data_IF_556081832327
#
_entry.id   IF_556081832327
#
_cell.length_a   1.000
_cell.length_b   1.000
_cell.length_c   1.000
_cell.angle_alpha   90.00
_cell.angle_beta   90.00
_cell.angle_gamma   90.00
#
_symmetry.space_group_name_H-M   'P 1'
#
loop_
_entity.id
_entity.type
_entity.pdbx_description
1 polymer ?
#
# COMPACT_ATOMS: atom_id res chain seq x y z
N UNK A 1 29.10 74.43 -63.88
CA UNK A 1 28.68 74.23 -62.93
C UNK A 1 28.14 72.56 -63.01
N UNK A 2 28.77 71.78 -62.43
CA UNK A 2 28.23 70.49 -62.41
C UNK A 2 27.72 69.60 -61.09
N UNK A 3 26.67 69.20 -61.13
CA UNK A 3 26.04 68.54 -59.60
C UNK A 3 26.64 66.94 -59.83
N UNK A 4 26.69 66.93 -58.68
CA UNK A 4 26.83 65.15 -58.58
C UNK A 4 26.67 64.81 -57.69
N UNK A 5 25.42 63.73 -58.63
CA UNK A 5 25.04 62.76 -57.72
C UNK A 5 25.41 61.49 -56.28
N UNK A 6 25.14 61.83 -55.57
CA UNK A 6 25.44 60.86 -54.23
C UNK A 6 24.68 59.75 -54.24
N UNK A 7 24.97 58.14 -54.75
CA UNK A 7 24.20 57.13 -54.31
C UNK A 7 24.44 56.57 -53.01
N UNK A 8 23.21 56.83 -52.31
CA UNK A 8 22.99 55.76 -50.76
C UNK A 8 23.01 54.24 -51.30
N UNK A 9 23.93 53.54 -50.87
CA UNK A 9 23.78 52.00 -50.37
C UNK A 9 23.41 51.82 -49.41
N UNK A 10 22.10 50.74 -49.81
CA UNK A 10 21.31 50.44 -49.16
C UNK A 10 21.49 49.19 -48.43
N UNK A 11 22.18 49.53 -47.18
CA UNK A 11 22.60 47.65 -46.65
C UNK A 11 21.10 47.24 -45.78
N UNK A 12 21.07 46.26 -46.68
CA UNK A 12 20.32 45.12 -45.91
C UNK A 12 20.73 44.51 -44.81
N UNK A 13 20.63 45.06 -43.79
CA UNK A 13 20.62 43.88 -42.51
C UNK A 13 19.57 42.54 -42.62
N UNK A 14 20.53 41.33 -42.57
CA UNK A 14 19.92 39.97 -42.24
C UNK A 14 19.65 40.01 -41.09
N UNK A 15 18.51 40.19 -40.10
CA UNK A 15 17.72 39.87 -39.20
C UNK A 15 17.83 38.29 -39.27
N UNK A 16 19.19 37.43 -38.73
CA UNK A 16 18.79 35.96 -38.48
C UNK A 16 17.65 36.32 -37.18
N UNK A 17 16.39 35.43 -37.40
CA UNK A 17 15.68 35.02 -36.62
C UNK A 17 16.04 33.79 -35.54
N UNK A 18 16.98 33.97 -34.53
CA UNK A 18 18.04 32.81 -33.75
C UNK A 18 16.06 32.44 -32.83
N UNK A 19 15.32 31.26 -33.23
CA UNK A 19 14.46 30.49 -32.80
C UNK A 19 14.49 30.15 -31.43
N UNK A 20 14.25 31.05 -30.79
CA UNK A 20 14.16 30.59 -29.44
C UNK A 20 12.97 29.51 -29.32
N UNK A 21 13.32 28.24 -28.83
CA UNK A 21 13.22 27.06 -29.07
C UNK A 21 12.33 27.16 -27.50
N UNK A 22 11.36 27.18 -27.10
CA UNK A 22 10.47 27.08 -25.79
C UNK A 22 10.76 25.62 -25.37
N UNK A 23 11.61 25.26 -24.99
CA UNK A 23 11.20 24.21 -24.42
C UNK A 23 9.82 24.35 -23.05
N UNK A 24 8.84 24.05 -23.66
CA UNK A 24 7.75 24.05 -22.85
C UNK A 24 8.46 23.10 -21.42
N UNK A 25 9.01 23.07 -20.74
CA UNK A 25 8.76 22.16 -19.90
C UNK A 25 6.97 21.96 -19.13
N UNK A 26 6.79 20.64 -19.25
CA UNK A 26 5.62 19.94 -19.02
C UNK A 26 5.94 20.35 -17.38
N UNK A 27 6.38 20.94 -16.58
CA UNK A 27 6.01 21.08 -15.08
C UNK A 27 4.49 20.49 -15.31
N UNK A 28 4.44 19.28 -14.40
CA UNK A 28 3.10 18.49 -14.43
C UNK A 28 2.64 19.27 -13.19
N UNK A 29 1.72 19.26 -13.53
CA UNK A 29 0.60 20.68 -12.08
C UNK A 29 1.33 19.75 -10.70
N UNK A 30 1.23 20.51 -9.57
CA UNK A 30 1.71 20.37 -8.46
C UNK A 30 0.67 19.10 -7.81
N UNK A 31 1.43 17.76 -7.56
CA UNK A 31 0.68 16.85 -6.94
C UNK A 31 0.82 17.35 -4.89
N UNK A 32 -0.94 17.25 -4.85
CA UNK A 32 -0.63 17.96 -3.02
C UNK A 32 -0.20 16.47 -2.46
N UNK A 33 0.54 17.28 -1.55
CA UNK A 33 1.21 15.76 -0.30
C UNK A 33 -0.43 14.80 0.02
N UNK A 34 0.20 13.37 -0.01
CA UNK A 34 -0.62 12.81 1.08
C UNK A 34 -1.11 12.99 2.28
N UNK A 35 -2.39 13.31 2.66
CA UNK A 35 -2.90 12.77 3.83
C UNK A 35 -2.74 11.48 4.61
N UNK A 36 -2.33 11.40 5.87
CA UNK A 36 -1.94 9.63 6.53
C UNK A 36 -3.66 9.16 6.25
N UNK A 37 -4.50 9.62 6.55
CA UNK A 37 -5.58 8.97 6.26
C UNK A 37 -6.16 8.60 4.87
N UNK A 38 -5.61 9.38 3.82
CA UNK A 38 -5.74 8.96 2.26
C UNK A 38 -4.26 7.55 1.80
N UNK A 39 -3.49 7.65 2.66
CA UNK A 39 -2.31 6.64 1.87
C UNK A 39 -2.82 5.54 3.19
N UNK A 40 -3.27 5.46 4.14
CA UNK A 40 -3.75 3.89 4.64
C UNK A 40 -4.83 3.89 3.72
N UNK A 41 -5.58 4.52 3.34
CA UNK A 41 -6.80 3.80 2.42
C UNK A 41 -6.25 3.60 1.10
N UNK A 42 -5.33 3.68 0.33
CA UNK A 42 -4.59 3.32 -0.76
C UNK A 42 -3.85 2.09 -0.67
N UNK A 43 -3.23 1.99 0.72
CA UNK A 43 -2.15 0.53 1.06
C UNK A 43 -3.58 -0.17 1.54
N UNK A 44 -4.74 -0.29 2.07
CA UNK A 44 -5.60 -1.17 2.38
C UNK A 44 -6.57 -1.73 1.36
N UNK A 45 -6.80 -0.60 0.31
CA UNK A 45 -6.77 -1.08 -1.66
C UNK A 45 -5.67 -1.75 -2.13
N UNK A 46 -4.46 -1.72 -1.92
CA UNK A 46 -3.37 -1.93 -2.47
C UNK A 46 -3.12 -1.10 -4.23
N UNK A 47 -3.19 0.12 -3.54
CA UNK A 47 -3.48 1.16 -4.72
C UNK A 47 -2.32 2.10 -4.46
N UNK A 48 -1.33 2.18 -3.67
CA UNK A 48 -0.16 3.07 -3.31
C UNK A 48 0.56 3.13 -3.91
N UNK A 49 1.22 2.07 -4.61
CA UNK A 49 2.17 1.97 -5.58
C UNK A 49 2.08 2.91 -6.76
N UNK A 50 0.82 2.50 -7.18
CA UNK A 50 0.16 2.67 -8.61
C UNK A 50 0.25 4.34 -8.42
N UNK A 51 -0.60 4.74 -6.97
CA UNK A 51 -0.68 6.18 -7.01
C UNK A 51 0.91 7.37 -7.28
N UNK A 52 2.01 6.40 -6.89
CA UNK A 52 2.99 7.22 -6.52
C UNK A 52 3.74 7.60 -7.85
N UNK A 53 3.33 5.88 -8.71
CA UNK A 53 3.94 6.06 -10.50
C UNK A 53 2.53 7.18 -10.78
N UNK A 54 1.62 7.14 -10.62
CA UNK A 54 0.81 8.20 -10.96
C UNK A 54 0.94 9.49 -10.99
N UNK A 55 1.69 10.13 -10.05
CA UNK A 55 2.06 11.01 -10.03
C UNK A 55 3.71 11.54 -9.96
N UNK A 56 4.12 10.78 -11.30
CA UNK A 56 5.02 10.59 -11.66
C UNK A 56 6.58 10.74 -10.90
N UNK A 57 6.48 10.24 -9.71
CA UNK A 57 7.55 9.97 -8.29
C UNK A 57 7.48 11.36 -8.01
N UNK A 58 6.54 12.55 -8.42
CA UNK A 58 7.34 13.68 -7.92
C UNK A 58 7.23 13.89 -6.35
N UNK A 59 6.29 13.14 -5.18
CA UNK A 59 6.33 12.87 -3.63
C UNK A 59 7.53 12.47 -3.22
N UNK A 60 8.60 12.01 -3.98
CA UNK A 60 9.45 10.56 -3.53
C UNK A 60 10.53 11.78 -2.23
N UNK A 61 10.94 12.48 -2.46
CA UNK A 61 11.31 12.88 -1.16
C UNK A 61 10.87 13.61 0.14
N UNK A 62 9.95 13.75 -0.21
CA UNK A 62 8.73 14.36 0.89
C UNK A 62 8.17 12.94 1.74
N UNK A 63 7.98 11.42 1.11
CA UNK A 63 7.61 10.12 1.12
C UNK A 63 8.99 9.76 1.97
N UNK A 64 10.33 9.62 1.64
CA UNK A 64 11.51 9.21 2.40
C UNK A 64 11.94 10.35 3.74
N UNK A 65 11.04 11.72 3.26
CA UNK A 65 11.81 12.50 4.66
C UNK A 65 10.72 11.99 5.90
N UNK A 66 9.37 11.91 5.74
CA UNK A 66 8.72 11.42 6.69
C UNK A 66 8.44 9.77 6.93
N UNK A 67 9.09 8.92 6.29
CA UNK A 67 9.33 7.49 6.47
C UNK A 67 10.74 7.77 7.68
N UNK A 68 11.71 8.46 7.38
CA UNK A 68 13.05 8.41 7.70
C UNK A 68 13.36 9.40 8.91
N UNK A 69 12.77 10.36 9.04
CA UNK A 69 12.78 11.57 9.72
C UNK A 69 11.77 11.56 10.79
N UNK A 70 10.80 11.18 10.62
CA UNK A 70 9.16 11.47 11.49
C UNK A 70 8.69 10.35 11.77
N UNK A 71 9.38 9.18 10.79
CA UNK A 71 8.90 7.15 11.92
C UNK A 71 7.26 7.27 11.17
N UNK A 72 6.50 8.02 10.28
CA UNK A 72 5.22 7.70 10.46
C UNK A 72 4.92 6.42 10.07
N UNK A 73 3.74 5.51 10.60
CA UNK A 73 3.54 4.56 10.17
C UNK A 73 3.45 3.69 8.92
N UNK A 74 2.45 4.91 7.85
CA UNK A 74 2.15 4.68 6.49
C UNK A 74 3.19 5.24 5.66
N UNK A 75 3.92 5.72 6.08
CA UNK A 75 5.03 6.72 5.12
C UNK A 75 5.91 5.83 5.29
N UNK A 76 6.43 5.12 6.50
CA UNK A 76 7.50 3.84 6.29
C UNK A 76 6.45 2.56 5.79
N UNK A 77 5.45 2.31 5.96
CA UNK A 77 5.54 1.13 4.83
C UNK A 77 5.21 1.34 3.66
N UNK A 78 4.78 2.70 2.68
CA UNK A 78 4.60 3.07 1.88
C UNK A 78 6.27 2.81 1.44
N UNK A 79 7.17 3.44 2.01
CA UNK A 79 8.91 4.11 1.64
C UNK A 79 9.44 2.13 1.29
N UNK A 80 9.14 1.16 2.64
CA UNK A 80 9.60 0.32 2.02
C UNK A 80 8.71 -0.93 1.25
N UNK A 81 7.39 -0.22 0.80
CA UNK A 81 7.06 -1.04 -0.88
C UNK A 81 7.44 -0.48 -1.60
N UNK A 82 7.88 0.93 -1.84
CA UNK A 82 8.87 1.30 -2.99
C UNK A 82 9.86 0.92 -2.98
N UNK A 83 10.79 0.40 -2.13
CA UNK A 83 12.01 -0.28 -1.95
C UNK A 83 12.16 -1.37 -2.08
N UNK A 84 11.00 -2.47 -1.55
CA UNK A 84 11.22 -3.65 -2.38
C UNK A 84 10.80 -3.73 -3.33
N UNK A 85 10.14 -2.77 -4.34
CA UNK A 85 9.51 -2.88 -5.59
C UNK A 85 10.31 -2.25 -6.99
N UNK A 86 11.25 -1.56 -5.71
CA UNK A 86 12.11 -1.21 -7.46
C UNK A 86 11.07 0.48 -7.59
N UNK A 87 9.94 0.82 -6.97
CA UNK A 87 8.81 2.05 -7.73
C UNK A 87 9.38 3.22 -7.40
N UNK A 88 9.84 4.16 -8.48
CA UNK A 88 10.54 5.33 -8.08
C UNK A 88 11.74 5.52 -7.10
N UNK A 89 12.61 4.17 -6.30
CA UNK A 89 13.55 4.19 -5.94
C UNK A 89 13.99 3.05 -6.53
N UNK A 90 15.67 2.71 -6.47
CA UNK A 90 16.90 1.86 -6.67
C UNK A 90 16.08 0.84 -5.40
N UNK A 91 15.81 -0.71 -6.17
CA UNK A 91 15.04 -1.54 -5.31
C UNK A 91 16.33 -2.13 -4.50
N UNK A 92 15.61 -2.55 -3.39
CA UNK A 92 16.13 -2.81 -1.78
C UNK A 92 15.05 -3.69 -1.23
N UNK A 93 15.50 -4.63 -1.62
CA UNK A 93 14.23 -5.76 -0.69
C UNK A 93 14.61 -5.93 0.74
N UNK A 94 15.71 -6.02 1.15
CA UNK A 94 15.82 -5.64 2.63
C UNK A 94 15.54 -4.41 3.58
N UNK A 95 16.02 -3.54 3.07
CA UNK A 95 15.54 -2.47 3.30
C UNK A 95 14.23 -1.75 3.06
N UNK A 96 13.61 -2.50 2.14
CA UNK A 96 12.34 -2.33 2.31
C UNK A 96 11.34 -3.18 3.29
N UNK A 97 11.82 -4.01 3.58
CA UNK A 97 11.25 -4.91 4.28
C UNK A 97 11.40 -4.42 6.02
N UNK A 98 12.72 -4.11 5.89
CA UNK A 98 12.78 -3.11 7.23
C UNK A 98 11.81 -1.94 7.71
N UNK A 99 11.36 -1.27 6.68
CA UNK A 99 10.44 -0.43 7.21
C UNK A 99 9.46 -1.12 6.99
N UNK A 100 8.63 -1.77 6.53
CA UNK A 100 7.55 -2.44 6.68
C UNK A 100 7.41 -2.89 7.79
N UNK A 101 8.64 -3.43 8.18
CA UNK A 101 8.35 -3.95 9.74
C UNK A 101 8.43 -3.03 11.02
N UNK A 102 8.66 -2.23 10.61
CA UNK A 102 8.85 -1.01 11.94
C UNK A 102 7.65 -0.06 11.58
N UNK A 103 6.49 -0.36 10.61
CA UNK A 103 5.23 0.31 10.22
C UNK A 103 4.47 -0.97 11.22
N UNK A 104 4.67 -2.18 10.70
CA UNK A 104 3.72 -3.05 11.44
C UNK A 104 4.50 -3.34 13.33
N UNK A 105 5.10 -2.80 13.50
CA UNK A 105 5.63 -2.70 15.25
C UNK A 105 5.16 -1.49 16.19
N UNK A 106 4.86 -0.71 14.91
CA UNK A 106 4.04 0.51 15.18
C UNK A 106 2.46 0.29 15.40
N UNK A 107 1.85 -0.64 14.78
CA UNK A 107 0.75 -0.88 14.90
C UNK A 107 -0.01 -0.86 13.48
N UNK A 108 0.70 -0.64 12.27
CA UNK A 108 -0.12 -0.30 11.24
C UNK A 108 -1.24 -1.50 10.66
N UNK A 109 -2.02 -1.94 10.88
CA UNK A 109 -2.97 -3.28 10.69
C UNK A 109 -2.22 -3.86 8.79
N UNK A 110 -2.32 -2.60 8.33
CA UNK A 110 -2.54 -3.07 6.58
C UNK A 110 -0.85 -3.79 6.37
N UNK A 111 0.21 -3.23 7.61
CA UNK A 111 1.54 -3.42 7.25
C UNK A 111 1.92 -4.88 7.74
N UNK A 112 1.15 -5.31 8.89
CA UNK A 112 1.09 -6.51 9.25
C UNK A 112 0.48 -7.58 8.21
N UNK A 113 -0.44 -6.80 7.65
CA UNK A 113 -1.30 -7.95 6.80
C UNK A 113 -0.41 -7.97 5.94
N UNK A 114 0.66 -7.46 5.64
CA UNK A 114 0.87 -7.39 4.37
C UNK A 114 2.06 -8.37 4.16
N UNK A 115 2.82 -8.15 5.41
CA UNK A 115 3.95 -8.94 6.01
C UNK A 115 3.26 -10.70 5.79
N UNK A 116 2.58 -10.48 6.27
CA UNK A 116 1.98 -12.44 6.77
C UNK A 116 1.15 -12.60 5.65
N UNK A 117 0.62 -12.04 4.51
CA UNK A 117 1.02 -12.21 3.20
C UNK A 117 2.49 -12.81 2.35
N UNK A 118 2.68 -11.79 2.74
CA UNK A 118 4.22 -12.48 2.05
C UNK A 118 4.92 -13.16 2.77
N UNK A 119 4.73 -13.97 4.35
CA UNK A 119 5.10 -15.11 4.37
C UNK A 119 4.51 -16.17 4.02
N UNK A 120 3.07 -16.26 3.66
CA UNK A 120 2.06 -16.64 2.95
C UNK A 120 1.95 -17.44 2.07
N UNK A 121 2.70 -16.77 1.11
CA UNK A 121 2.57 -16.69 -0.43
C UNK A 121 4.03 -16.72 -0.77
N UNK A 122 4.95 -16.77 -0.08
CA UNK A 122 6.72 -16.15 0.02
C UNK A 122 6.98 -15.35 -1.81
N UNK A 123 6.58 -14.44 -1.49
CA UNK A 123 7.01 -13.16 -1.50
C UNK A 123 7.58 -12.30 -1.55
N UNK A 124 8.65 -12.07 -1.69
CA UNK A 124 9.89 -11.52 -1.30
C UNK A 124 10.83 -11.97 0.03
N UNK A 125 10.01 -12.78 0.44
CA UNK A 125 10.61 -13.68 1.35
C UNK A 125 10.28 -15.42 1.16
N UNK A 126 11.34 -16.05 2.00
CA UNK A 126 10.67 -17.54 1.97
C UNK A 126 9.17 -17.62 2.41
N UNK A 127 8.86 -18.43 1.65
CA UNK A 127 7.33 -19.04 2.11
C UNK A 127 7.32 -19.96 3.65
N UNK A 128 6.69 -18.83 4.25
CA UNK A 128 6.22 -19.72 5.85
C UNK A 128 5.16 -19.41 6.69
N UNK A 129 4.28 -20.15 6.27
CA UNK A 129 2.81 -20.00 6.70
C UNK A 129 2.42 -19.84 7.89
N UNK A 130 3.49 -20.76 8.86
CA UNK A 130 3.36 -20.37 10.24
C UNK A 130 4.05 -19.10 10.86
N UNK A 131 4.88 -18.60 10.29
CA UNK A 131 5.12 -17.41 10.44
C UNK A 131 4.34 -16.36 9.70
N UNK A 132 3.46 -16.64 9.16
CA UNK A 132 2.74 -15.96 8.62
C UNK A 132 1.54 -15.64 9.56
N UNK A 133 1.11 -16.77 10.29
CA UNK A 133 0.12 -16.53 11.79
C UNK A 133 -0.33 -15.48 12.75
N UNK A 134 0.89 -15.39 13.81
CA UNK A 134 1.09 -14.08 14.19
C UNK A 134 1.00 -12.59 14.01
N UNK A 135 1.44 -12.33 12.92
CA UNK A 135 1.19 -11.00 11.87
C UNK A 135 -0.60 -10.94 11.42
N UNK A 136 -1.10 -12.06 10.34
CA UNK A 136 -2.41 -11.60 10.16
C UNK A 136 -3.24 -12.33 11.55
N UNK A 137 -2.76 -12.69 12.74
CA UNK A 137 -4.12 -12.87 13.50
C UNK A 137 -4.01 -10.86 14.30
N UNK A 138 -2.62 -10.48 14.84
CA UNK A 138 -2.68 -9.08 15.22
C UNK A 138 -3.58 -8.64 14.29
N UNK A 139 -3.30 -8.31 12.46
CA UNK A 139 -3.69 -7.61 11.88
C UNK A 139 -5.79 -7.86 12.03
N UNK A 140 -6.03 -8.98 12.34
CA UNK A 140 -7.00 -9.49 12.18
C UNK A 140 -7.70 -8.76 13.43
N UNK A 141 -7.36 -9.13 14.88
CA UNK A 141 -7.72 -8.35 15.67
C UNK A 141 -8.27 -6.88 15.65
N UNK A 142 -7.24 -6.05 14.86
CA UNK A 142 -7.44 -4.64 14.81
C UNK A 142 -8.13 -4.13 13.41
N UNK A 143 -8.88 -5.37 13.14
CA UNK A 143 -10.20 -5.03 12.02
C UNK A 143 -9.44 -4.84 10.71
N UNK A 144 -8.94 -5.52 10.29
CA UNK A 144 -8.25 -5.54 8.62
C UNK A 144 -9.00 -7.01 8.27
N UNK A 145 -9.55 -6.80 7.12
CA UNK A 145 -10.71 -7.90 6.94
C UNK A 145 -10.16 -8.68 5.84
N UNK A 146 -8.92 -8.24 5.69
CA UNK A 146 -8.24 -9.02 4.41
C UNK A 146 -7.23 -10.01 4.94
N UNK A 147 -6.61 -9.79 6.55
CA UNK A 147 -5.75 -10.42 7.40
C UNK A 147 -7.18 -11.28 7.67
N UNK A 148 -8.28 -11.30 8.24
CA UNK A 148 -8.92 -11.85 8.84
C UNK A 148 -9.38 -13.10 7.69
N UNK A 149 -9.69 -12.83 6.79
CA UNK A 149 -9.69 -14.34 5.66
C UNK A 149 -9.02 -14.82 5.43
N UNK A 150 -7.31 -13.94 5.14
CA UNK A 150 -6.03 -15.19 4.97
C UNK A 150 -6.27 -16.12 6.36
N UNK A 151 -6.21 -15.19 7.77
CA UNK A 151 -5.88 -16.02 8.98
C UNK A 151 -7.24 -17.21 8.55
N UNK A 152 -8.03 -17.30 8.36
CA UNK A 152 -8.94 -18.30 8.54
C UNK A 152 -8.87 -19.23 7.31
N UNK A 153 -8.32 -18.91 6.08
CA UNK A 153 -8.02 -19.63 5.21
C UNK A 153 -6.36 -20.69 5.60
N UNK A 154 -5.59 -19.98 6.00
CA UNK A 154 -4.73 -21.26 6.94
C UNK A 154 -5.02 -21.50 7.64
N UNK A 155 -5.95 -21.65 8.50
CA UNK A 155 -6.52 -22.24 9.71
C UNK A 155 -7.11 -22.78 9.41
N UNK A 156 -7.95 -23.11 7.77
CA UNK A 156 -8.76 -24.28 7.44
C UNK A 156 -7.63 -25.15 6.94
N UNK A 157 -6.98 -24.89 6.19
CA UNK A 157 -5.59 -25.85 5.94
C UNK A 157 -4.88 -26.23 6.75
N UNK A 158 -5.02 -26.16 8.03
CA UNK A 158 -4.46 -27.14 9.54
C UNK A 158 -2.81 -26.20 9.26
N UNK A 159 -2.61 -25.01 9.13
CA UNK A 159 -1.63 -24.11 9.64
C UNK A 159 -2.34 -23.51 10.64
N UNK A 160 -1.39 -23.39 11.80
CA UNK A 160 -1.43 -22.04 13.47
C UNK A 160 -2.56 -23.40 14.24
N UNK A 161 -3.17 -22.69 15.25
CA UNK A 161 -3.36 -23.86 15.88
C UNK A 161 -5.12 -23.60 15.74
N UNK A 162 -5.62 -24.40 16.43
CA UNK A 162 -7.03 -24.57 16.95
C UNK A 162 -7.78 -24.01 17.59
N UNK A 163 -6.96 -23.78 18.48
CA UNK A 163 -7.67 -22.04 19.77
C UNK A 163 -7.50 -20.86 18.69
N UNK A 164 -6.79 -20.65 17.84
CA UNK A 164 -7.24 -19.36 16.88
C UNK A 164 -8.91 -19.61 16.13
N UNK A 165 -9.31 -20.99 16.12
CA UNK A 165 -10.83 -21.03 15.48
C UNK A 165 -11.89 -19.79 15.98
N UNK A 166 -11.96 -19.92 17.31
CA UNK A 166 -12.93 -19.16 18.24
C UNK A 166 -13.07 -17.56 17.95
N UNK A 167 -11.98 -17.13 17.50
CA UNK A 167 -11.70 -15.66 17.33
C UNK A 167 -11.21 -15.23 15.89
N UNK A 168 -11.01 -16.04 15.30
CA UNK A 168 -11.07 -16.23 13.34
C UNK A 168 -12.67 -16.24 13.11
N UNK A 169 -13.27 -16.94 13.47
CA UNK A 169 -14.46 -16.95 13.50
C UNK A 169 -15.59 -15.85 13.98
N UNK A 170 -15.11 -15.26 15.28
CA UNK A 170 -15.96 -14.49 15.63
C UNK A 170 -15.62 -12.70 14.98
N UNK A 171 -14.25 -12.55 14.36
CA UNK A 171 -14.38 -11.80 13.59
C UNK A 171 -14.64 -11.75 12.43
N UNK A 172 -14.83 -12.83 11.85
CA UNK A 172 -15.45 -12.95 10.35
C UNK A 172 -17.01 -12.60 10.79
N UNK A 173 -17.81 -13.20 11.74
CA UNK A 173 -19.17 -13.32 12.38
C UNK A 173 -19.28 -11.26 12.28
N UNK A 174 -18.77 -10.88 12.85
CA UNK A 174 -18.43 -9.48 12.45
C UNK A 174 -18.40 -8.33 11.62
N UNK A 175 -17.64 -9.10 10.44
CA UNK A 175 -17.15 -8.39 9.63
C UNK A 175 -18.14 -7.62 8.52
N UNK A 176 -18.51 -6.63 8.49
CA UNK A 176 -19.17 -6.15 7.58
C UNK A 176 -18.01 -5.87 6.12
N UNK A 177 -18.95 -5.74 5.15
CA UNK A 177 -18.34 -5.42 3.68
C UNK A 177 -19.23 -5.02 2.64
N UNK A 178 -18.99 -4.31 1.35
CA UNK A 178 -19.74 -4.36 0.80
C UNK A 178 -19.19 -5.28 -0.96
N UNK A 179 -18.25 -5.20 -0.37
CA UNK A 179 -18.09 -5.82 -1.96
C UNK A 179 -18.77 -7.61 -1.89
N UNK A 180 -19.61 -7.86 -2.34
CA UNK A 180 -20.16 -9.12 -2.61
C UNK A 180 -18.85 -10.44 -3.15
N UNK A 181 -18.20 -10.13 -3.64
CA UNK A 181 -17.17 -11.35 -3.39
C UNK A 181 -16.54 -11.56 -1.79
N UNK A 182 -16.10 -11.09 -1.52
CA UNK A 182 -15.87 -10.84 -0.22
C UNK A 182 -16.81 -11.39 0.84
N UNK A 183 -17.87 -11.33 1.11
CA UNK A 183 -19.16 -11.25 1.65
C UNK A 183 -19.38 -12.90 1.39
N UNK A 184 -18.99 -13.48 0.12
CA UNK A 184 -19.22 -14.70 -0.20
C UNK A 184 -18.49 -15.58 0.66
N UNK A 185 -16.59 -14.87 0.36
CA UNK A 185 -15.84 -15.75 0.92
C UNK A 185 -15.82 -15.63 2.36
N UNK A 186 -16.41 -14.86 3.19
CA UNK A 186 -16.61 -15.05 4.26
C UNK A 186 -17.26 -15.65 5.06
N UNK A 187 -18.38 -15.69 4.33
CA UNK A 187 -19.16 -16.58 4.50
C UNK A 187 -19.39 -18.25 4.02
N UNK A 188 -18.57 -18.72 3.50
CA UNK A 188 -17.30 -20.03 2.93
C UNK A 188 -16.66 -20.31 4.49
N UNK A 189 -15.41 -19.56 4.47
CA UNK A 189 -14.78 -19.88 5.43
C UNK A 189 -15.52 -19.79 7.42
N UNK A 190 -16.14 -18.90 7.05
CA UNK A 190 -16.62 -18.88 8.79
C UNK A 190 -17.78 -20.59 8.86
N UNK A 191 -18.70 -21.09 7.42
CA UNK A 191 -19.09 -22.60 7.85
C UNK A 191 -18.19 -22.99 7.57
N UNK A 192 -16.86 -23.27 6.77
CA UNK A 192 -15.99 -24.01 7.87
C UNK A 192 -15.16 -24.34 8.94
N UNK A 193 -15.31 -23.26 9.38
CA UNK A 193 -14.88 -22.73 10.85
C UNK A 193 -15.83 -23.08 11.66
N UNK A 194 -17.11 -23.39 11.48
CA UNK A 194 -18.26 -24.37 12.23
C UNK A 194 -17.82 -25.48 12.43
N UNK A 195 -17.89 -26.08 11.08
CA UNK A 195 -17.18 -27.78 11.21
C UNK A 195 -16.62 -27.80 11.70
N UNK A 196 -15.49 -27.35 12.55
CA UNK A 196 -14.08 -27.40 13.17
C UNK A 196 -14.19 -27.64 14.31
N UNK A 197 -15.68 -26.78 15.08
CA UNK A 197 -15.35 -26.07 16.31
C UNK A 197 -16.90 -27.15 17.19
N UNK A 198 -17.55 -27.20 18.68
CA UNK A 198 -18.02 -27.51 19.01
C UNK A 198 -19.25 -26.68 18.84
N UNK A 199 -20.40 -26.88 19.30
CA UNK A 199 -21.61 -25.65 19.47
C UNK A 199 -21.88 -25.06 20.15
N UNK A 200 -21.09 -25.19 21.54
CA UNK A 200 -20.97 -24.28 22.80
C UNK A 200 -19.90 -23.21 21.83
N UNK A 201 -18.85 -23.54 21.53
CA UNK A 201 -17.39 -22.52 20.88
C UNK A 201 -18.26 -21.47 20.00
N UNK A 202 -19.12 -22.03 19.21
CA UNK A 202 -19.91 -21.48 18.28
C UNK A 202 -21.09 -20.54 18.66
N UNK A 203 -21.86 -20.95 19.73
CA UNK A 203 -22.82 -20.05 20.61
C UNK A 203 -21.93 -18.88 21.20
N UNK A 204 -20.34 -19.35 21.85
CA UNK A 204 -19.87 -18.28 22.63
C UNK A 204 -19.34 -17.16 21.89
N UNK A 205 -18.73 -17.55 20.55
CA UNK A 205 -18.34 -16.53 19.64
C UNK A 205 -19.18 -15.54 19.42
N UNK A 206 -20.54 -15.90 18.81
CA UNK A 206 -21.07 -14.99 18.21
C UNK A 206 -22.05 -14.52 19.48
N UNK A 207 -21.89 -14.47 20.78
CA UNK A 207 -22.21 -14.04 21.65
C UNK A 207 -21.40 -12.43 22.33
N UNK A 208 -20.33 -12.89 22.00
CA UNK A 208 -19.25 -11.76 22.30
C UNK A 208 -19.52 -10.22 21.61
N UNK A 209 -20.21 -10.59 20.67
CA UNK A 209 -20.15 -9.05 19.97
C UNK A 209 -20.90 -7.79 20.25
N UNK A 210 -21.45 -8.02 21.52
CA UNK A 210 -22.37 -7.15 21.98
C UNK A 210 -21.51 -5.84 23.01
N UNK A 211 -20.27 -6.21 23.07
CA UNK A 211 -19.76 -4.77 24.02
C UNK A 211 -18.01 -4.53 23.08
N UNK A 212 -18.72 -3.84 22.41
CA UNK A 212 -17.64 -2.66 21.55
C UNK A 212 -18.53 -1.04 21.68
#
# INVERSE_FOLDING_TARGET
>A
MKLRAVTASLLLALCSRVGIANADDHIGEPVPVYTEAELINLIEKNKHLERVKADNCQLVEDIVARATRISLPAYEFLYGDMLAWGVCVDQDVELGLYYMENAANQGLPAALEQIGRYYSRGTLVQQDKERAIPYLREAASMGNINARIQLAELLLRDYGSPLDYEDAYRWLYNSVTPDTRQHRRISMLRQGLEQRMPENIIARAKRRSTFW
#
